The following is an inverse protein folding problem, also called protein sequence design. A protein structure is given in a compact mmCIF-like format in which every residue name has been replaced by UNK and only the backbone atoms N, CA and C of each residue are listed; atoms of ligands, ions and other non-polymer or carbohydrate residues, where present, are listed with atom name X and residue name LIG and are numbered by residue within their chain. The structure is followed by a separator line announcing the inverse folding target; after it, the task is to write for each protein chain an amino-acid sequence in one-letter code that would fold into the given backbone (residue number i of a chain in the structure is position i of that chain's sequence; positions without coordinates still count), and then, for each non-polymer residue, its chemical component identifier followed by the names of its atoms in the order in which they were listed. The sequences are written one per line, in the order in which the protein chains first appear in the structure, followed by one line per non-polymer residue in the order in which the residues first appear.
data_IF_071012198753
#
_entry.id   IF_071012198753
#
_cell.length_a   1.000
_cell.length_b   1.000
_cell.length_c   1.000
_cell.angle_alpha   90.00
_cell.angle_beta   90.00
_cell.angle_gamma   90.00
#
_symmetry.space_group_name_H-M   'P 1'
#
loop_
_entity.id
_entity.type
_entity.pdbx_description
1 polymer ?
#
# COMPACT_ATOMS: atom_id res chain seq x y z
N UNK A 1 21.96 -4.57 -29.29
CA UNK A 1 21.46 -5.40 -27.93
C UNK A 1 21.56 -4.39 -27.06
N UNK A 2 19.91 -4.32 -26.75
CA UNK A 2 19.33 -2.94 -25.93
C UNK A 2 20.34 -2.11 -24.72
N UNK A 3 20.79 -1.67 -24.81
CA UNK A 3 21.44 -0.81 -23.51
C UNK A 3 20.23 -1.29 -22.28
N UNK A 4 20.15 -1.75 -21.38
CA UNK A 4 19.17 -1.95 -20.53
C UNK A 4 19.36 -0.57 -19.18
N UNK A 5 18.52 0.38 -19.58
CA UNK A 5 18.41 1.70 -18.71
C UNK A 5 18.29 0.98 -17.18
N UNK A 6 19.16 1.72 -16.40
CA UNK A 6 19.31 1.29 -14.67
C UNK A 6 17.47 1.93 -14.04
N UNK A 7 17.09 0.62 -13.73
CA UNK A 7 15.66 0.89 -12.91
C UNK A 7 16.14 1.62 -11.28
N UNK A 8 15.61 2.75 -10.93
CA UNK A 8 15.83 3.24 -9.80
C UNK A 8 14.32 2.91 -9.23
N UNK A 9 14.45 2.18 -7.79
CA UNK A 9 13.21 2.27 -6.62
C UNK A 9 13.18 2.19 -5.56
N UNK A 10 12.14 2.91 -5.08
CA UNK A 10 12.08 3.52 -3.56
C UNK A 10 11.39 2.32 -2.85
N UNK A 11 11.81 1.38 -1.86
CA UNK A 11 10.79 0.73 -1.22
C UNK A 11 10.37 1.44 -0.29
N UNK A 12 9.28 1.37 -0.29
CA UNK A 12 8.40 2.08 1.90
C UNK A 12 7.75 0.86 2.57
N UNK A 13 8.44 0.64 3.72
CA UNK A 13 8.32 0.00 4.87
C UNK A 13 7.24 0.27 5.99
N UNK A 14 6.49 0.32 6.27
CA UNK A 14 5.90 0.99 7.12
C UNK A 14 3.73 0.67 6.97
N UNK A 15 3.33 1.42 7.81
CA UNK A 15 1.72 1.94 7.61
C UNK A 15 1.41 3.39 7.53
N UNK A 16 0.18 3.54 6.81
CA UNK A 16 0.02 4.73 6.72
C UNK A 16 -1.51 4.86 7.52
N UNK A 17 -1.69 5.71 8.33
CA UNK A 17 -2.67 5.85 9.70
C UNK A 17 -3.26 7.38 9.28
N UNK A 18 -4.92 7.64 9.37
CA UNK A 18 -5.16 8.64 9.15
C UNK A 18 -5.62 9.23 10.80
N UNK A 19 -5.42 10.04 11.14
CA UNK A 19 -5.62 11.18 12.35
C UNK A 19 -7.19 11.05 13.16
N UNK A 20 -7.57 10.79 12.52
CA UNK A 20 -9.37 10.86 12.19
C UNK A 20 -10.36 10.15 11.54
N UNK A 21 -10.97 9.44 11.46
CA UNK A 21 -11.84 8.82 10.64
C UNK A 21 -11.44 7.45 10.04
N UNK A 22 -12.15 7.01 9.36
CA UNK A 22 -11.85 5.12 9.16
C UNK A 22 -11.16 5.67 7.75
N UNK A 23 -9.99 5.14 7.48
CA UNK A 23 -9.08 4.85 6.40
C UNK A 23 -9.10 3.55 5.41
N UNK A 24 -9.86 3.59 4.68
CA UNK A 24 -9.98 2.23 3.64
C UNK A 24 -9.10 1.96 2.75
N UNK A 25 -8.67 1.01 2.43
CA UNK A 25 -7.30 0.81 1.45
C UNK A 25 -8.22 1.72 -0.08
N UNK A 26 -9.61 1.36 -0.09
CA UNK A 26 -9.85 2.50 -1.79
C UNK A 26 -9.30 3.67 -1.75
N UNK A 27 -10.06 3.90 -0.41
CA UNK A 27 -9.86 5.55 -1.10
C UNK A 27 -8.24 6.29 -0.91
N UNK A 28 -7.30 5.30 0.45
CA UNK A 28 -6.06 5.48 -0.06
C UNK A 28 -5.42 5.41 -1.26
N UNK A 29 -6.16 4.23 -2.34
CA UNK A 29 -5.41 3.93 -3.17
C UNK A 29 -5.69 5.12 -4.28
N UNK A 30 -6.97 5.79 -4.05
CA UNK A 30 -7.45 6.21 -5.33
C UNK A 30 -6.45 8.04 -5.90
N UNK A 31 -6.37 8.37 -4.21
CA UNK A 31 -5.36 9.53 -3.65
C UNK A 31 -4.26 9.01 -4.24
N UNK A 32 -3.37 7.95 -3.68
CA UNK A 32 -1.63 7.48 -3.66
C UNK A 32 -1.61 7.39 -5.22
N UNK A 33 -2.35 6.58 -6.43
CA UNK A 33 -2.27 6.41 -7.61
C UNK A 33 -2.58 7.50 -8.17
N UNK A 34 -3.19 8.46 -8.04
CA UNK A 34 -3.30 9.94 -8.24
C UNK A 34 -2.11 11.00 -8.22
N UNK A 35 -1.58 10.39 -6.76
CA UNK A 35 0.20 11.25 -6.75
C UNK A 35 0.69 10.54 -7.88
N UNK A 36 0.89 8.93 -7.73
CA UNK A 36 2.19 8.87 -8.72
C UNK A 36 1.76 9.00 -9.93
N UNK A 37 0.79 8.80 -10.58
CA UNK A 37 0.59 9.59 -11.83
C UNK A 37 0.55 10.82 -11.85
N UNK A 38 0.91 11.75 -11.13
CA UNK A 38 1.47 13.24 -11.17
C UNK A 38 2.51 13.58 -11.44
N UNK A 39 3.44 12.27 -11.10
CA UNK A 39 5.03 12.32 -10.71
C UNK A 39 5.40 11.37 -12.33
N UNK A 40 4.50 11.22 -13.03
CA UNK A 40 4.88 10.52 -14.58
C UNK A 40 5.76 8.85 -13.24
N UNK A 41 5.47 8.59 -12.45
CA UNK A 41 5.74 7.19 -11.72
C UNK A 41 4.85 6.25 -12.26
N UNK A 42 5.73 4.85 -11.58
CA UNK A 42 4.69 3.78 -12.00
C UNK A 42 4.55 2.83 -10.50
N UNK A 43 3.68 2.64 -10.22
CA UNK A 43 3.48 1.34 -9.06
C UNK A 43 3.12 0.24 -8.95
N UNK A 44 4.17 -1.06 -8.84
CA UNK A 44 4.15 -2.18 -8.66
C UNK A 44 3.45 -3.00 -8.11
N UNK A 45 2.91 -2.49 -6.83
CA UNK A 45 2.76 -3.62 -5.31
C UNK A 45 1.18 -3.63 -5.16
N UNK A 46 0.96 -4.29 -4.46
CA UNK A 46 -0.43 -4.32 -3.25
C UNK A 46 -0.63 -3.51 -2.53
N UNK A 47 -1.95 -3.15 -1.96
CA UNK A 47 -2.02 -2.48 -0.65
C UNK A 47 -2.99 -3.31 -0.18
N UNK A 48 -2.61 -3.57 1.39
CA UNK A 48 -3.68 -4.40 2.34
C UNK A 48 -3.87 -3.45 3.20
N UNK A 49 -5.29 -3.84 3.58
CA UNK A 49 -6.08 -2.93 4.52
C UNK A 49 -5.32 -3.77 6.15
N UNK A 50 -5.31 -2.91 6.88
CA UNK A 50 -4.93 -3.30 8.51
C UNK A 50 -5.91 -2.42 9.55
N UNK A 51 -6.98 -3.76 10.62
CA UNK A 51 -7.63 -2.89 11.62
C UNK A 51 -7.80 -3.63 12.83
N UNK A 52 -6.87 -2.86 13.77
CA UNK A 52 -6.80 -3.20 15.05
C UNK A 52 -5.28 -4.27 15.08
N UNK A 53 -4.39 -4.38 14.53
CA UNK A 53 -3.55 -5.03 14.31
C UNK A 53 -4.00 -6.14 13.32
N UNK A 54 -4.53 -6.34 12.25
CA UNK A 54 -4.97 -7.36 11.55
C UNK A 54 -4.90 -7.05 10.57
N UNK A 55 -4.45 -7.84 9.39
CA UNK A 55 -4.63 -7.79 8.18
C UNK A 55 -6.40 -8.10 7.61
N UNK A 56 -7.04 -7.76 7.47
CA UNK A 56 -8.17 -7.99 6.86
C UNK A 56 -8.98 -8.61 5.59
N UNK A 57 -9.57 -9.07 5.09
CA UNK A 57 -10.47 -8.95 4.01
C UNK A 57 -10.99 -8.30 3.54
N UNK A 58 -11.95 -8.85 2.43
CA UNK A 58 -12.99 -7.39 2.20
C UNK A 58 -13.97 -7.13 2.93
N UNK A 59 -14.41 -8.18 3.78
CA UNK A 59 -15.52 -8.04 4.50
C UNK A 59 -15.17 -8.26 6.30
N UNK A 60 -14.35 -7.08 6.47
CA UNK A 60 -13.01 -6.93 7.93
C UNK A 60 -13.16 -7.98 8.81
N UNK A 61 -13.25 -8.97 8.07
CA UNK A 61 -12.71 -10.09 9.18
C UNK A 61 -11.35 -10.36 8.92
N UNK A 62 -10.55 -10.64 10.43
CA UNK A 62 -9.36 -10.91 10.33
C UNK A 62 -8.69 -12.20 9.73
N UNK A 63 -7.27 -11.79 8.72
CA UNK A 63 -6.40 -12.64 8.07
C UNK A 63 -5.75 -13.29 8.71
N UNK A 64 -4.41 -12.38 9.36
CA UNK A 64 -3.15 -12.34 9.89
C UNK A 64 -2.96 -11.07 10.97
N UNK A 65 -2.36 -11.20 11.85
CA UNK A 65 -1.90 -10.37 12.56
C UNK A 65 -0.93 -9.81 11.84
N UNK A 66 -0.51 -8.54 12.31
CA UNK A 66 0.96 -8.18 11.75
C UNK A 66 1.95 -8.05 12.67
N UNK A 67 1.97 -9.02 13.73
CA UNK A 67 3.13 -8.99 14.70
C UNK A 67 3.40 -10.74 14.29
N UNK A 68 2.73 -11.29 13.41
CA UNK A 68 3.38 -12.81 13.14
C UNK A 68 4.30 -12.41 12.22
N UNK A 69 5.10 -12.99 12.94
CA UNK A 69 6.65 -13.28 11.96
C UNK A 69 6.63 -14.17 11.15
N UNK A 70 6.68 -14.50 10.14
CA UNK A 70 7.05 -15.80 8.92
C UNK A 70 8.06 -16.34 9.52
#
# INVERSE_FOLDING_TARGET
MSDKEASYEVILEGAISANSGNLTVEEFADKFIDFIKANNWSFGGGMNQVVDGYYVDDDLNPIKSIDDKD
#
